data_IF_307961068527
#
_entry.id   IF_307961068527
#
_cell.length_a   1.000
_cell.length_b   1.000
_cell.length_c   1.000
_cell.angle_alpha   90.00
_cell.angle_beta   90.00
_cell.angle_gamma   90.00
#
_symmetry.space_group_name_H-M   'P 1'
#
loop_
_entity.id
_entity.type
_entity.pdbx_description
1 polymer ?
#
# COMPACT_ATOMS: atom_id res chain seq x y z
N UNK A 1 -56.95 -58.65 -12.58
CA UNK A 1 -56.33 -59.86 -11.73
C UNK A 1 -55.18 -60.05 -11.60
N UNK A 2 -54.14 -59.96 -10.90
CA UNK A 2 -52.89 -59.92 -10.52
C UNK A 2 -52.38 -58.76 -11.06
N UNK A 3 -52.20 -57.29 -10.02
CA UNK A 3 -51.25 -57.49 -8.77
C UNK A 3 -49.48 -57.92 -8.39
N UNK A 4 -48.85 -56.89 -8.92
CA UNK A 4 -47.83 -57.34 -7.72
C UNK A 4 -46.70 -55.84 -7.90
N UNK A 5 -47.06 -55.45 -6.95
CA UNK A 5 -46.27 -54.10 -6.33
C UNK A 5 -44.31 -54.34 -6.24
N UNK A 6 -43.42 -53.45 -6.35
CA UNK A 6 -41.97 -53.61 -5.56
C UNK A 6 -41.60 -51.98 -5.95
N UNK A 7 -41.35 -50.77 -5.34
CA UNK A 7 -40.86 -50.46 -4.30
C UNK A 7 -39.82 -49.78 -4.90
N UNK A 8 -39.57 -48.54 -4.36
CA UNK A 8 -38.56 -47.13 -4.83
C UNK A 8 -37.12 -47.88 -4.25
N UNK A 9 -36.25 -47.17 -5.37
CA UNK A 9 -34.84 -46.96 -4.65
C UNK A 9 -34.54 -45.72 -5.08
N UNK A 10 -34.48 -44.79 -4.27
CA UNK A 10 -33.50 -42.81 -5.05
C UNK A 10 -32.06 -43.44 -5.08
N UNK A 11 -31.81 -43.34 -6.24
CA UNK A 11 -29.92 -43.40 -6.01
C UNK A 11 -29.79 -41.46 -5.95
N UNK A 12 -29.47 -41.58 -4.81
CA UNK A 12 -28.68 -39.98 -4.70
C UNK A 12 -27.57 -40.06 -5.31
N UNK A 13 -27.03 -39.40 -6.71
CA UNK A 13 -25.67 -38.74 -6.78
C UNK A 13 -25.06 -37.83 -5.93
N UNK A 14 -24.15 -38.24 -5.09
CA UNK A 14 -23.06 -37.33 -3.95
C UNK A 14 -22.62 -36.64 -5.73
N UNK A 15 -22.93 -35.02 -5.58
CA UNK A 15 -22.16 -34.27 -6.12
C UNK A 15 -20.64 -34.10 -5.35
N UNK A 16 -19.47 -34.48 -5.48
CA UNK A 16 -18.78 -33.83 -4.77
C UNK A 16 -18.23 -32.57 -5.03
N UNK A 17 -18.82 -31.63 -3.64
CA UNK A 17 -18.25 -30.20 -3.95
C UNK A 17 -17.20 -30.99 -3.01
N UNK A 18 -16.23 -30.01 -3.69
CA UNK A 18 -14.90 -29.88 -2.67
C UNK A 18 -14.84 -28.35 -2.28
N UNK A 19 -15.37 -28.50 -1.29
CA UNK A 19 -15.13 -27.25 -0.24
C UNK A 19 -13.38 -26.96 -0.15
N UNK A 20 -13.43 -25.57 -0.95
CA UNK A 20 -12.31 -24.74 -1.29
C UNK A 20 -12.36 -23.93 0.21
N UNK A 21 -11.62 -24.39 1.37
CA UNK A 21 -11.89 -23.23 2.55
C UNK A 21 -11.26 -21.82 1.54
N UNK A 22 -12.14 -20.25 1.79
CA UNK A 22 -11.70 -19.12 1.77
C UNK A 22 -10.69 -18.91 2.73
N UNK A 23 -9.62 -19.13 2.16
CA UNK A 23 -8.48 -18.58 3.35
C UNK A 23 -9.31 -17.19 3.62
N UNK A 24 -10.00 -16.11 3.87
CA UNK A 24 -10.26 -14.91 4.16
C UNK A 24 -10.84 -15.51 5.68
N UNK A 25 -11.19 -16.90 6.10
CA UNK A 25 -12.36 -16.61 7.47
C UNK A 25 -10.71 -16.80 8.28
N UNK A 26 -9.77 -17.72 7.98
CA UNK A 26 -9.03 -17.63 8.84
C UNK A 26 -8.12 -16.26 9.80
N UNK A 27 -8.92 -15.34 9.18
CA UNK A 27 -7.98 -14.31 9.58
C UNK A 27 -8.48 -13.10 10.82
N UNK A 28 -9.75 -14.64 11.34
CA UNK A 28 -10.28 -13.50 12.58
C UNK A 28 -10.77 -14.53 14.20
N UNK A 29 -8.99 -15.06 14.58
CA UNK A 29 -9.67 -15.96 15.77
C UNK A 29 -8.16 -14.71 16.75
N UNK A 30 -8.90 -14.33 17.84
CA UNK A 30 -8.52 -13.91 18.83
C UNK A 30 -7.74 -14.83 19.40
N UNK A 31 -6.23 -14.52 19.74
CA UNK A 31 -5.01 -15.15 20.93
C UNK A 31 -6.47 -15.83 21.99
N UNK A 32 -5.76 -16.50 22.67
CA UNK A 32 -6.10 -17.16 24.02
C UNK A 32 -5.18 -16.56 24.62
N UNK A 33 -5.62 -15.65 25.81
CA UNK A 33 -4.44 -15.07 26.76
C UNK A 33 -4.16 -16.53 27.70
N UNK A 34 -2.65 -16.87 27.90
CA UNK A 34 -2.42 -17.76 29.24
C UNK A 34 -1.54 -17.47 30.13
N UNK A 35 -1.80 -17.54 31.30
CA UNK A 35 -1.33 -17.47 32.50
C UNK A 35 -0.57 -18.88 32.92
N UNK A 36 0.13 -19.12 33.70
CA UNK A 36 1.60 -19.66 34.12
C UNK A 36 0.51 -20.58 35.04
N UNK A 37 1.16 -22.02 34.40
CA UNK A 37 1.38 -23.16 35.08
C UNK A 37 2.71 -24.25 35.40
N UNK A 38 3.18 -23.71 36.86
CA UNK A 38 4.21 -25.00 37.04
C UNK A 38 3.49 -26.12 37.06
N UNK A 39 4.32 -27.16 36.29
CA UNK A 39 4.21 -28.20 36.55
C UNK A 39 5.88 -29.27 36.96
N UNK A 40 6.09 -29.83 37.65
CA UNK A 40 6.97 -31.00 38.59
C UNK A 40 7.27 -32.15 37.88
N UNK A 41 8.81 -32.35 38.27
CA UNK A 41 8.98 -34.08 37.72
C UNK A 41 8.43 -34.74 38.07
N UNK A 42 7.97 -35.80 38.05
CA UNK A 42 8.41 -37.75 38.51
C UNK A 42 6.88 -38.22 37.66
N UNK A 43 8.30 -39.41 36.90
CA UNK A 43 8.46 -41.49 36.90
C UNK A 43 6.93 -41.53 36.53
N UNK A 44 6.97 -42.74 35.51
CA UNK A 44 6.98 -44.37 35.55
C UNK A 44 7.58 -44.89 34.42
N UNK A 45 8.34 -46.30 35.34
CA UNK A 45 8.79 -46.55 33.95
C UNK A 45 8.11 -47.68 33.74
N UNK A 46 7.94 -48.89 32.11
CA UNK A 46 7.91 -49.91 31.82
C UNK A 46 8.60 -50.54 31.01
N UNK A 47 8.83 -51.65 31.23
CA UNK A 47 9.48 -52.78 30.48
C UNK A 47 8.49 -53.44 30.28
N UNK A 48 8.11 -54.38 28.94
CA UNK A 48 8.89 -54.92 27.97
C UNK A 48 7.81 -55.03 26.69
N UNK A 49 8.31 -55.46 25.38
CA UNK A 49 9.04 -56.83 24.83
C UNK A 49 9.85 -56.63 23.69
N UNK A 50 10.40 -57.13 23.36
CA UNK A 50 11.55 -57.46 22.20
C UNK A 50 10.54 -58.17 21.28
N UNK A 51 10.78 -58.21 20.07
CA UNK A 51 10.55 -58.90 18.84
C UNK A 51 11.78 -58.53 17.40
N UNK A 52 12.68 -59.48 17.52
CA UNK A 52 13.68 -59.27 16.31
C UNK A 52 13.51 -58.96 15.28
N UNK A 53 13.86 -58.34 14.33
CA UNK A 53 13.79 -58.96 12.69
C UNK A 53 15.25 -58.44 12.11
N UNK A 54 16.23 -59.06 11.78
CA UNK A 54 17.48 -59.12 10.77
C UNK A 54 17.73 -57.46 10.14
N UNK A 55 18.81 -56.97 10.10
CA UNK A 55 19.44 -56.13 9.31
C UNK A 55 20.17 -57.30 8.01
N UNK A 56 19.61 -56.62 7.00
CA UNK A 56 20.46 -56.89 5.62
C UNK A 56 21.04 -55.91 5.21
N UNK A 57 22.03 -55.54 4.94
CA UNK A 57 23.06 -54.73 4.52
C UNK A 57 23.34 -54.64 3.29
N UNK A 58 23.02 -53.77 2.42
CA UNK A 58 22.97 -52.56 1.13
C UNK A 58 23.42 -51.58 1.04
N UNK A 59 24.38 -51.86 0.62
CA UNK A 59 25.45 -50.80 0.59
C UNK A 59 25.43 -49.88 -0.97
N UNK A 60 24.19 -49.14 -0.87
CA UNK A 60 24.08 -48.54 -2.62
C UNK A 60 24.97 -47.05 -1.67
N UNK A 61 26.30 -47.14 -2.83
CA UNK A 61 27.17 -46.01 -2.66
C UNK A 61 26.38 -45.43 -3.93
N UNK A 62 25.19 -44.39 -3.26
CA UNK A 62 24.98 -43.13 -4.08
C UNK A 62 26.05 -42.09 -4.57
N UNK A 63 26.70 -41.96 -5.19
CA UNK A 63 27.78 -40.64 -5.89
C UNK A 63 26.63 -39.35 -5.58
N UNK A 64 27.11 -38.77 -4.15
CA UNK A 64 26.20 -37.47 -4.13
C UNK A 64 26.80 -36.69 -5.51
N UNK A 65 25.89 -36.54 -6.46
CA UNK A 65 26.03 -35.24 -7.51
C UNK A 65 25.32 -34.24 -6.90
N UNK A 66 26.29 -32.52 -6.73
CA UNK A 66 26.06 -31.85 -6.10
C UNK A 66 24.25 -31.01 -6.65
N UNK A 67 23.71 -31.91 -6.65
CA UNK A 67 22.23 -31.30 -7.28
C UNK A 67 21.03 -31.51 -6.30
N UNK A 68 21.08 -32.23 -4.89
CA UNK A 68 20.21 -32.57 -4.40
C UNK A 68 20.33 -32.00 -2.80
N UNK A 69 21.21 -31.06 -2.60
CA UNK A 69 20.56 -30.71 -1.57
C UNK A 69 19.98 -29.30 -0.92
N UNK A 70 18.88 -29.47 -1.77
CA UNK A 70 17.95 -28.77 -1.30
C UNK A 70 16.53 -29.04 -0.66
N UNK A 71 16.49 -30.63 0.06
CA UNK A 71 15.26 -30.76 1.13
C UNK A 71 15.18 -31.13 2.16
N UNK A 72 15.73 -29.83 2.85
CA UNK A 72 15.76 -30.40 4.30
C UNK A 72 15.35 -28.67 4.38
N UNK A 73 13.85 -27.69 4.15
CA UNK A 73 12.97 -27.34 4.95
C UNK A 73 13.61 -26.98 6.46
N UNK A 74 14.19 -26.08 6.58
CA UNK A 74 14.65 -25.32 7.66
C UNK A 74 13.50 -24.01 7.90
N UNK A 75 12.71 -23.82 8.46
CA UNK A 75 12.02 -22.85 8.40
C UNK A 75 12.89 -21.59 8.44
N UNK A 76 13.01 -20.92 7.37
CA UNK A 76 14.02 -19.98 6.98
C UNK A 76 13.34 -18.79 7.72
N UNK A 77 13.20 -17.89 8.94
CA UNK A 77 13.36 -16.76 9.22
C UNK A 77 13.60 -15.26 7.66
N UNK A 78 12.37 -15.21 7.95
CA UNK A 78 12.61 -13.72 6.52
C UNK A 78 13.31 -12.90 7.36
N UNK A 79 14.68 -12.60 6.18
CA UNK A 79 15.22 -11.65 6.63
C UNK A 79 14.56 -10.34 6.55
N UNK A 80 15.31 -8.97 7.54
CA UNK A 80 14.65 -7.99 7.28
C UNK A 80 14.80 -7.36 5.94
N UNK A 81 13.36 -6.59 5.76
CA UNK A 81 12.79 -6.25 4.48
C UNK A 81 14.31 -5.43 3.69
N UNK A 82 15.10 -4.31 4.53
CA UNK A 82 15.99 -3.79 3.87
C UNK A 82 17.21 -4.91 3.53
N UNK A 83 17.50 -5.89 4.07
CA UNK A 83 18.47 -6.87 3.53
C UNK A 83 18.06 -7.55 2.41
N UNK A 84 16.93 -7.11 1.78
CA UNK A 84 16.50 -7.43 0.19
C UNK A 84 16.95 -6.35 -0.99
N UNK A 85 17.64 -6.59 -1.80
CA UNK A 85 17.73 -5.63 -2.85
C UNK A 85 17.02 -6.51 -4.13
N UNK A 86 16.41 -6.19 -5.08
CA UNK A 86 16.46 -5.87 -6.56
C UNK A 86 15.97 -5.88 -7.86
N UNK A 87 16.79 -5.88 -8.90
CA UNK A 87 16.50 -4.86 -10.27
C UNK A 87 15.17 -5.46 -9.90
N UNK A 88 13.96 -4.14 -10.62
CA UNK A 88 12.77 -4.42 -10.50
C UNK A 88 11.74 -5.55 -11.81
N UNK A 89 13.13 -5.45 -12.90
CA UNK A 89 12.59 -7.17 -14.06
C UNK A 89 13.24 -8.21 -13.14
N UNK A 90 13.85 -8.16 -12.11
CA UNK A 90 14.32 -9.61 -11.10
C UNK A 90 13.69 -9.62 -9.87
N UNK A 91 12.26 -9.30 -9.57
CA UNK A 91 11.79 -9.37 -8.19
C UNK A 91 10.95 -10.58 -8.16
N UNK A 92 11.21 -11.24 -7.45
CA UNK A 92 10.47 -12.62 -6.83
C UNK A 92 8.71 -12.27 -7.01
N UNK A 93 8.29 -13.14 -7.05
CA UNK A 93 7.03 -13.43 -6.80
C UNK A 93 6.38 -12.55 -5.52
N UNK A 94 7.27 -13.25 -4.35
CA UNK A 94 6.98 -12.84 -3.22
C UNK A 94 8.43 -13.30 -2.70
N UNK A 95 8.72 -11.77 -1.54
CA UNK A 95 9.62 -11.40 -1.12
C UNK A 95 9.50 -12.77 0.63
N UNK A 96 8.90 -12.58 0.86
CA UNK A 96 8.48 -13.27 2.40
C UNK A 96 7.12 -14.50 2.39
N UNK A 97 7.75 -15.52 1.45
CA UNK A 97 6.26 -16.32 1.44
C UNK A 97 6.32 -17.04 2.39
N UNK A 98 7.34 -17.06 3.61
CA UNK A 98 7.22 -17.72 4.37
C UNK A 98 6.23 -17.59 5.94
N UNK A 99 5.89 -18.13 7.08
CA UNK A 99 5.13 -17.68 8.48
C UNK A 99 5.91 -16.69 9.05
N UNK A 100 5.03 -15.66 9.22
CA UNK A 100 5.45 -14.80 9.86
C UNK A 100 4.41 -14.32 11.45
N UNK A 101 4.65 -13.55 12.18
CA UNK A 101 3.84 -13.24 13.30
C UNK A 101 2.28 -12.16 12.82
N UNK A 102 2.77 -11.95 11.26
CA UNK A 102 1.33 -10.96 10.26
C UNK A 102 1.00 -11.62 9.40
N UNK A 103 1.36 -13.49 9.51
CA UNK A 103 0.97 -13.91 7.97
C UNK A 103 2.14 -13.48 7.17
N UNK A 104 2.19 -14.79 6.02
CA UNK A 104 2.98 -14.57 4.61
C UNK A 104 2.54 -13.81 3.95
N UNK A 105 3.36 -13.43 2.84
CA UNK A 105 3.06 -12.54 2.07
C UNK A 105 1.61 -12.71 1.57
N UNK A 106 1.02 -11.53 1.25
CA UNK A 106 -0.46 -12.31 0.64
C UNK A 106 -0.67 -12.43 -0.77
N UNK A 107 0.09 -11.35 -1.45
CA UNK A 107 -0.12 -11.06 -2.72
C UNK A 107 0.91 -10.92 -3.38
N UNK A 108 1.74 -10.65 -4.59
CA UNK A 108 2.73 -10.48 -5.55
C UNK A 108 3.57 -9.34 -5.66
N UNK A 109 4.48 -9.49 -5.81
CA UNK A 109 5.65 -8.62 -6.55
C UNK A 109 6.08 -8.18 -8.31
N UNK A 110 5.82 -9.61 -8.86
CA UNK A 110 5.87 -9.42 -10.28
C UNK A 110 4.26 -8.53 -10.90
N UNK A 111 5.06 -7.04 -10.49
CA UNK A 111 3.65 -6.48 -11.23
C UNK A 111 3.65 -5.77 -12.17
N UNK A 112 3.04 -5.59 -13.58
CA UNK A 112 2.76 -4.96 -14.79
C UNK A 112 1.94 -5.23 -14.90
N UNK A 113 1.37 -4.23 -16.21
CA UNK A 113 0.30 -3.83 -17.00
C UNK A 113 -0.74 -5.17 -17.27
N UNK A 114 -0.09 -6.43 -16.86
CA UNK A 114 -0.91 -7.68 -16.95
C UNK A 114 -1.38 -8.07 -15.65
N UNK A 115 -1.24 -7.18 -14.42
CA UNK A 115 -1.63 -8.09 -13.25
C UNK A 115 -2.61 -6.58 -12.72
N UNK A 116 -2.37 -5.55 -13.51
CA UNK A 116 -3.72 -4.69 -13.25
C UNK A 116 -4.81 -4.90 -12.98
N UNK A 117 -6.13 -3.62 -12.56
CA UNK A 117 -7.50 -4.12 -12.18
C UNK A 117 -7.89 -4.10 -10.86
N UNK A 118 -9.59 -3.89 -10.95
CA UNK A 118 -10.31 -3.79 -9.30
C UNK A 118 -9.73 -5.23 -8.34
N UNK A 119 -9.28 -6.23 -8.86
CA UNK A 119 -9.03 -7.10 -8.21
C UNK A 119 -7.42 -7.45 -7.65
N UNK A 120 -6.58 -6.32 -8.50
CA UNK A 120 -5.08 -6.46 -8.24
C UNK A 120 -4.31 -6.69 -6.85
N UNK A 121 -3.44 -7.93 -6.55
CA UNK A 121 -3.14 -8.30 -5.46
C UNK A 121 -1.43 -8.20 -5.39
N UNK A 122 -1.57 -6.55 -6.29
CA UNK A 122 0.20 -6.19 -6.45
C UNK A 122 0.68 -5.87 -5.01
N UNK A 123 1.71 -6.35 -4.49
CA UNK A 123 2.26 -5.57 -2.94
C UNK A 123 3.72 -4.50 -3.31
N UNK A 124 4.04 -4.56 -4.50
CA UNK A 124 5.28 -3.68 -5.11
C UNK A 124 4.40 -2.50 -5.24
N UNK A 125 5.07 -0.81 -4.73
CA UNK A 125 4.37 0.18 -4.86
C UNK A 125 5.70 0.91 -5.46
N UNK A 126 4.92 1.48 -6.68
CA UNK A 126 5.72 2.60 -7.48
C UNK A 126 5.63 3.53 -7.53
N UNK A 127 6.24 4.72 -7.09
CA UNK A 127 6.46 6.57 -6.96
C UNK A 127 7.41 6.89 -7.40
N UNK A 128 7.11 7.66 -8.78
CA UNK A 128 8.28 8.49 -9.61
C UNK A 128 7.73 9.73 -9.90
N UNK A 129 6.94 10.27 -9.76
CA UNK A 129 6.70 11.85 -9.79
C UNK A 129 4.97 11.92 -9.26
N UNK A 130 4.67 13.53 -9.43
CA UNK A 130 3.11 13.92 -8.99
C UNK A 130 1.95 13.39 -9.84
N UNK A 131 2.81 12.55 -11.30
CA UNK A 131 1.02 11.99 -11.87
C UNK A 131 1.66 10.48 -12.03
N UNK A 132 2.75 10.71 -11.51
CA UNK A 132 2.63 8.76 -11.71
C UNK A 132 3.26 8.01 -10.07
N UNK A 133 2.59 7.79 -9.35
CA UNK A 133 2.75 7.22 -7.95
C UNK A 133 1.52 6.37 -7.31
N UNK A 134 1.72 5.31 -6.25
CA UNK A 134 1.46 4.48 -5.85
C UNK A 134 0.86 4.95 -4.43
N UNK A 135 -0.39 4.69 -3.57
CA UNK A 135 -0.34 4.48 -2.17
C UNK A 135 -0.69 2.79 -2.23
N UNK A 136 -0.64 2.68 -0.87
CA UNK A 136 -0.87 1.20 -0.62
C UNK A 136 -2.69 1.14 0.15
N UNK A 137 -3.09 0.60 0.28
CA UNK A 137 -4.39 0.49 0.98
C UNK A 137 -5.09 -0.91 0.32
N UNK A 138 -6.49 -1.24 0.81
CA UNK A 138 -7.23 -2.73 0.96
C UNK A 138 -7.27 -3.74 -0.09
N UNK A 139 -6.57 -4.88 0.81
CA UNK A 139 -6.95 -6.10 -0.53
C UNK A 139 -8.32 -6.41 -0.72
N UNK A 140 -9.46 -5.62 0.27
CA UNK A 140 -10.49 -5.97 -0.04
C UNK A 140 -11.53 -5.41 -1.06
N UNK A 141 -12.42 -5.64 -1.76
CA UNK A 141 -13.27 -5.46 -2.43
C UNK A 141 -14.62 -4.63 -3.08
N UNK A 142 -15.18 -4.23 -4.03
CA UNK A 142 -16.38 -3.74 -3.99
C UNK A 142 -16.77 -3.20 -2.77
N UNK A 143 -17.60 -3.10 -1.56
CA UNK A 143 -17.78 -2.54 -0.70
C UNK A 143 -17.84 -2.51 0.99
N UNK A 144 -16.91 -3.63 0.70
CA UNK A 144 -15.46 -4.14 2.13
C UNK A 144 -15.04 -2.88 2.27
N UNK A 145 -14.60 -2.77 3.74
CA UNK A 145 -13.63 -1.92 3.80
C UNK A 145 -13.18 -2.21 5.14
N UNK A 146 -11.54 -2.01 5.46
CA UNK A 146 -10.60 -1.84 6.68
C UNK A 146 -10.31 -1.04 7.23
N UNK A 147 -9.19 -0.99 8.14
CA UNK A 147 -8.13 -0.54 8.44
C UNK A 147 -7.23 -0.23 8.33
N UNK A 148 -6.35 0.51 7.88
CA UNK A 148 -4.84 0.16 7.26
C UNK A 148 -3.78 -0.69 8.71
N UNK A 149 -4.05 0.21 9.86
CA UNK A 149 -3.49 -1.04 11.25
C UNK A 149 -3.63 -2.25 11.11
N UNK A 150 -4.78 -3.07 10.91
CA UNK A 150 -5.07 -3.96 10.62
C UNK A 150 -5.05 -5.18 9.66
N UNK A 151 -4.34 -4.59 8.86
CA UNK A 151 -4.34 -5.55 7.21
C UNK A 151 -2.07 -4.57 6.51
N UNK A 152 -1.73 -4.40 7.51
CA UNK A 152 -0.55 -3.53 7.49
C UNK A 152 0.70 -4.74 6.29
N UNK A 153 0.25 -6.17 6.79
CA UNK A 153 0.89 -7.54 5.68
C UNK A 153 0.17 -7.92 4.28
N UNK A 154 -1.47 -7.10 4.27
CA UNK A 154 -2.04 -7.57 3.16
C UNK A 154 -2.00 -6.42 2.46
N UNK A 155 -1.58 -5.23 2.64
CA UNK A 155 -2.01 -4.22 1.63
C UNK A 155 -1.41 -4.71 0.39
N UNK A 156 -2.54 -3.63 -0.78
CA UNK A 156 -1.78 -4.11 -2.12
C UNK A 156 -1.99 -2.20 -2.85
N UNK A 157 -1.03 -2.36 -3.82
CA UNK A 157 -0.74 -0.91 -4.40
C UNK A 157 -1.75 -0.42 -5.07
N UNK A 158 -2.48 0.82 -5.28
CA UNK A 158 -3.29 1.50 -5.70
C UNK A 158 -2.56 2.60 -6.45
N UNK A 159 -2.69 2.84 -7.56
CA UNK A 159 -1.99 3.85 -8.64
C UNK A 159 -2.76 4.86 -8.98
N UNK A 160 -2.25 5.94 -8.82
CA UNK A 160 -2.81 7.17 -10.28
C UNK A 160 -2.88 6.70 -11.84
N UNK A 161 -1.61 6.19 -12.20
CA UNK A 161 -1.06 5.34 -13.51
C UNK A 161 -1.44 4.21 -13.65
N UNK A 162 -1.63 3.38 -14.90
CA UNK A 162 -1.77 2.48 -15.72
C UNK A 162 -0.38 1.83 -15.59
N UNK A 163 -0.18 0.54 -15.84
CA UNK A 163 1.36 -0.17 -16.27
C UNK A 163 1.69 -0.80 -15.01
N UNK A 164 1.69 -0.57 -13.82
CA UNK A 164 2.29 -0.84 -12.08
C UNK A 164 1.41 -2.03 -11.72
N UNK A 165 0.61 -2.10 -12.14
CA UNK A 165 0.31 -3.34 -12.00
C UNK A 165 -0.88 -3.48 -10.81
N UNK A 166 -0.77 -2.35 -10.28
CA UNK A 166 -1.78 -2.09 -8.94
C UNK A 166 -3.19 -1.90 -9.26
N UNK A 167 -4.15 -1.55 -8.51
CA UNK A 167 -5.53 -1.21 -8.57
C UNK A 167 -5.32 0.37 -8.93
N UNK A 168 -6.38 0.80 -9.39
CA UNK A 168 -6.82 2.35 -10.01
C UNK A 168 -7.10 3.19 -8.70
N UNK A 169 -6.33 4.61 -8.48
CA UNK A 169 -6.99 5.47 -8.05
C UNK A 169 -7.77 6.19 -8.36
N UNK A 170 -8.94 6.40 -8.16
CA UNK A 170 -9.86 7.00 -9.18
C UNK A 170 -9.90 8.62 -9.13
N UNK A 171 -10.29 9.77 -9.89
CA UNK A 171 -9.96 10.77 -9.68
C UNK A 171 -10.94 11.32 -9.07
N UNK A 172 -10.63 12.43 -7.99
CA UNK A 172 -11.18 13.33 -7.13
C UNK A 172 -11.14 12.48 -6.19
N UNK A 173 -10.27 11.15 -5.65
CA UNK A 173 -10.37 10.88 -4.02
C UNK A 173 -8.77 11.24 -3.66
N UNK A 174 -8.44 12.36 -4.44
CA UNK A 174 -7.16 12.81 -3.77
C UNK A 174 -7.41 14.30 -4.35
N UNK A 175 -7.37 14.75 -3.19
CA UNK A 175 -7.67 16.55 -3.33
C UNK A 175 -7.07 17.48 -3.40
N UNK A 176 -5.39 16.87 -3.03
CA UNK A 176 -4.57 17.94 -2.52
C UNK A 176 -3.55 17.09 -2.81
N UNK A 177 -2.17 17.18 -3.26
CA UNK A 177 -1.02 16.51 -2.77
C UNK A 177 0.40 17.88 -3.53
N UNK A 178 1.16 17.86 -2.63
CA UNK A 178 2.59 18.31 -2.53
C UNK A 178 3.71 17.21 -2.76
N UNK A 179 4.47 16.96 -3.68
CA UNK A 179 5.72 16.87 -3.84
C UNK A 179 6.81 17.70 -3.77
N UNK A 180 7.83 17.30 -2.56
CA UNK A 180 9.25 17.61 -2.28
C UNK A 180 9.93 16.88 -2.55
N UNK A 181 10.66 17.21 -3.36
CA UNK A 181 12.29 16.91 -3.75
C UNK A 181 13.46 17.59 -3.11
N UNK A 182 14.07 16.99 -2.49
CA UNK A 182 15.59 17.29 -1.58
C UNK A 182 16.71 16.78 -2.19
N UNK A 183 18.06 16.83 -2.17
CA UNK A 183 18.81 15.86 -2.48
C UNK A 183 19.00 14.19 -1.96
N UNK A 184 18.30 14.39 -0.68
CA UNK A 184 18.25 12.75 0.13
C UNK A 184 17.36 11.64 -0.02
N UNK A 185 15.87 12.73 -0.49
CA UNK A 185 14.62 11.90 -0.60
C UNK A 185 13.56 13.14 -1.54
N UNK A 186 12.60 11.85 -1.70
CA UNK A 186 11.51 12.46 -2.16
C UNK A 186 10.08 12.31 -1.64
N UNK A 187 9.08 12.83 -1.21
CA UNK A 187 8.01 13.01 -0.41
C UNK A 187 6.90 13.87 -0.98
N UNK A 188 6.27 13.02 -1.09
CA UNK A 188 4.39 13.35 -1.23
C UNK A 188 3.63 13.43 -0.14
N UNK A 189 2.75 15.01 -0.19
CA UNK A 189 2.13 15.20 1.04
C UNK A 189 0.44 15.60 0.10
N UNK A 190 -0.42 14.58 0.90
CA UNK A 190 -1.84 15.04 0.71
C UNK A 190 -2.91 15.23 1.16
N UNK A 191 -4.30 15.00 0.71
CA UNK A 191 -5.22 14.73 0.95
C UNK A 191 -6.24 14.29 -0.13
N UNK A 192 -6.87 12.92 0.75
CA UNK A 192 -7.49 11.86 0.27
C UNK A 192 -8.86 11.09 0.86
N UNK A 193 -9.97 10.94 -0.12
CA UNK A 193 -11.21 10.37 0.81
C UNK A 193 -10.25 8.73 0.35
N UNK A 194 -10.06 8.30 1.54
CA UNK A 194 -9.02 6.97 2.04
C UNK A 194 -10.31 6.09 1.39
N UNK A 195 -11.58 5.99 1.21
CA UNK A 195 -12.74 4.65 1.45
C UNK A 195 -12.30 4.74 -0.21
N UNK A 196 -11.56 5.67 -1.51
CA UNK A 196 -11.65 5.12 -2.56
C UNK A 196 -10.36 3.88 -2.23
N UNK A 197 -9.17 3.40 -1.44
CA UNK A 197 -8.12 2.76 -1.15
C UNK A 197 -8.79 1.43 -0.37
N UNK A 198 -10.56 1.28 0.12
CA UNK A 198 -10.95 0.78 0.78
C UNK A 198 -10.55 0.64 2.20
N UNK A 199 -10.75 1.97 2.85
CA UNK A 199 -10.41 1.90 4.03
C UNK A 199 -11.69 2.45 4.61
N UNK A 200 -11.91 2.26 5.70
CA UNK A 200 -13.01 3.00 6.40
C UNK A 200 -13.01 4.74 6.60
N UNK A 201 -13.49 5.12 6.46
CA UNK A 201 -13.60 6.84 6.18
C UNK A 201 -12.81 7.35 7.85
N UNK A 202 -13.30 6.19 9.36
CA UNK A 202 -12.96 6.83 10.22
C UNK A 202 -11.47 6.38 10.88
N UNK A 203 -10.77 6.38 10.37
CA UNK A 203 -9.84 5.05 10.40
C UNK A 203 -8.81 6.37 10.49
N UNK A 204 -8.24 6.47 11.21
CA UNK A 204 -7.17 7.43 11.73
C UNK A 204 -5.84 7.27 11.77
N UNK A 205 -5.35 5.81 10.83
CA UNK A 205 -4.84 5.76 10.02
C UNK A 205 -3.07 5.06 10.71
N UNK A 206 -2.47 4.88 9.94
CA UNK A 206 -1.17 3.88 10.50
C UNK A 206 0.21 4.27 9.56
N UNK A 207 1.03 3.79 10.26
CA UNK A 207 2.74 3.65 9.05
C UNK A 207 2.99 2.22 8.71
N UNK A 208 3.64 2.37 7.17
CA UNK A 208 4.19 1.05 6.65
C UNK A 208 5.04 1.85 5.90
N UNK A 209 6.30 0.76 6.67
CA UNK A 209 7.84 1.09 6.60
C UNK A 209 8.38 -0.36 6.50
N UNK A 210 9.47 -0.70 5.88
CA UNK A 210 10.41 -1.56 5.91
C UNK A 210 10.96 -2.25 7.54
N UNK A 211 10.93 -1.28 7.90
CA UNK A 211 11.56 -1.92 9.62
C UNK A 211 10.05 -2.09 11.15
N UNK A 212 9.24 -2.47 10.60
CA UNK A 212 8.34 -2.83 11.46
C UNK A 212 8.28 -3.71 12.09
N UNK A 213 7.41 -4.56 13.20
CA UNK A 213 7.54 -5.06 14.19
C UNK A 213 7.70 -6.53 13.93
N UNK A 214 7.67 -6.88 12.57
CA UNK A 214 7.75 -7.99 12.01
C UNK A 214 9.31 -8.18 11.32
N UNK A 215 9.46 -6.85 10.73
CA UNK A 215 10.56 -6.19 9.73
C UNK A 215 10.34 -6.54 8.21
N UNK A 216 9.48 -6.62 8.27
CA UNK A 216 8.79 -7.18 6.49
C UNK A 216 8.10 -5.94 6.08
N UNK A 217 7.61 -5.61 4.81
CA UNK A 217 7.16 -5.28 4.39
C UNK A 217 7.22 -4.79 2.75
N UNK A 218 6.33 -3.70 1.94
CA UNK A 218 6.68 -3.59 0.51
C UNK A 218 7.70 -3.22 -0.05
N UNK A 219 8.31 -3.80 -1.24
CA UNK A 219 9.14 -3.11 -2.22
C UNK A 219 8.52 -1.99 -2.51
N UNK A 220 9.89 -0.88 -2.69
CA UNK A 220 8.98 -0.19 -3.39
C UNK A 220 10.14 0.77 -4.36
N UNK A 221 9.57 1.44 -5.45
CA UNK A 221 10.35 1.68 -6.49
C UNK A 221 10.21 3.25 -7.35
N UNK A 222 11.16 3.66 -7.31
CA UNK A 222 11.29 4.75 -8.27
C UNK A 222 11.96 5.36 -9.25
N UNK A 223 11.68 5.41 -10.43
CA UNK A 223 12.81 6.44 -11.18
C UNK A 223 12.81 7.79 -10.74
N UNK A 224 12.69 8.14 -9.78
CA UNK A 224 12.53 9.82 -10.05
C UNK A 224 13.70 10.47 -8.59
N UNK A 225 13.87 9.18 -8.14
CA UNK A 225 14.99 9.20 -6.52
C UNK A 225 16.26 10.06 -7.47
N UNK A 226 16.94 10.78 -6.34
CA UNK A 226 17.77 11.94 -6.56
C UNK A 226 19.21 11.94 -7.02
N UNK A 227 19.59 10.40 -7.18
CA UNK A 227 20.49 9.72 -7.41
C UNK A 227 20.03 9.03 -9.07
N UNK A 228 18.66 8.07 -9.11
CA UNK A 228 18.03 8.18 -10.63
C UNK A 228 18.16 9.39 -11.58
N UNK A 229 17.95 7.80 -13.16
CA UNK A 229 17.62 9.05 -14.26
C UNK A 229 16.89 9.53 -15.11
N UNK A 230 15.95 9.52 -13.95
CA UNK A 230 14.03 9.30 -14.63
C UNK A 230 13.57 8.20 -15.63
N UNK A 231 14.30 7.28 -15.91
CA UNK A 231 14.30 6.10 -16.77
C UNK A 231 13.96 4.46 -16.07
N UNK A 232 14.94 4.57 -15.23
CA UNK A 232 15.24 3.46 -14.51
C UNK A 232 14.49 3.24 -13.29
N UNK A 233 13.64 2.01 -12.95
CA UNK A 233 12.96 2.01 -11.37
C UNK A 233 14.30 1.64 -10.33
N UNK A 234 14.90 2.28 -9.64
CA UNK A 234 15.40 1.94 -8.70
C UNK A 234 14.69 1.53 -7.41
N UNK A 235 14.95 0.51 -6.17
CA UNK A 235 14.16 0.38 -5.13
C UNK A 235 15.03 1.09 -4.08
N UNK A 236 14.17 2.16 -3.48
CA UNK A 236 13.80 2.51 -2.69
C UNK A 236 14.24 1.57 -1.07
N UNK A 237 15.00 0.93 -0.74
CA UNK A 237 15.18 0.07 -0.13
C UNK A 237 14.80 0.81 1.71
N UNK A 238 14.81 2.38 1.81
CA UNK A 238 14.23 3.40 3.06
C UNK A 238 13.06 4.08 2.62
N UNK A 239 11.63 3.49 3.44
CA UNK A 239 11.00 4.53 2.56
C UNK A 239 9.55 4.32 3.76
N UNK A 240 8.60 5.80 4.57
CA UNK A 240 7.24 5.29 5.22
C UNK A 240 6.49 5.60 4.43
N UNK A 241 5.41 5.24 4.28
CA UNK A 241 3.94 5.85 3.88
C UNK A 241 3.05 5.58 5.56
N UNK A 242 2.75 6.83 5.46
CA UNK A 242 1.41 7.34 6.27
C UNK A 242 0.01 7.81 5.78
N UNK A 243 -1.28 6.62 5.91
CA UNK A 243 -2.47 7.12 5.93
C UNK A 243 -3.80 7.42 6.70
N UNK A 244 -4.15 7.49 6.47
CA UNK A 244 -5.57 7.87 7.33
C UNK A 244 -5.88 8.89 8.04
N UNK A 245 -7.07 9.17 8.66
CA UNK A 245 -7.51 10.67 9.35
C UNK A 245 -7.62 11.93 7.68
N UNK A 246 -7.83 11.29 6.49
CA UNK A 246 -8.30 12.03 5.38
C UNK A 246 -6.94 12.24 4.76
N UNK A 247 -5.74 12.24 5.38
CA UNK A 247 -4.46 12.47 4.53
C UNK A 247 -3.53 11.29 4.41
N UNK A 248 -2.55 11.59 3.01
CA UNK A 248 -1.43 10.56 3.53
C UNK A 248 0.01 11.23 3.10
N UNK A 249 1.14 10.54 3.06
CA UNK A 249 2.26 10.89 3.25
C UNK A 249 3.28 9.82 2.96
N UNK A 250 3.97 10.09 1.95
CA UNK A 250 4.92 9.34 1.56
C UNK A 250 6.18 9.39 1.17
N UNK A 251 7.23 9.00 1.65
CA UNK A 251 8.96 9.22 1.83
C UNK A 251 9.56 8.20 1.37
N UNK A 252 10.31 8.54 0.52
CA UNK A 252 11.17 7.46 -0.39
C UNK A 252 12.89 8.21 -0.47
N UNK A 253 13.52 7.48 0.42
CA UNK A 253 14.90 7.54 0.97
C UNK A 253 15.87 7.31 -0.44
N UNK A 254 16.94 8.02 -0.62
CA UNK A 254 17.90 7.97 -1.80
C UNK A 254 19.03 7.01 -0.94
N UNK A 255 18.84 5.77 -1.32
CA UNK A 255 19.90 4.85 -0.86
C UNK A 255 21.39 5.05 -1.19
N UNK A 256 21.61 6.04 -2.18
CA UNK A 256 23.53 6.51 -2.22
C UNK A 256 23.58 7.89 -1.70
N UNK A 257 22.86 8.86 -0.63
CA UNK A 257 22.52 9.81 0.03
C UNK A 257 22.77 9.23 0.83
N UNK A 258 22.21 8.16 1.73
CA UNK A 258 22.87 8.08 2.88
C UNK A 258 24.41 6.95 2.76
N UNK A 259 24.67 6.28 1.96
CA UNK A 259 25.95 5.19 1.59
C UNK A 259 27.24 6.67 1.79
N UNK A 260 26.84 7.94 0.73
CA UNK A 260 27.49 9.00 1.18
C UNK A 260 27.79 9.73 2.56
N UNK A 261 26.85 10.07 3.09
CA UNK A 261 26.72 11.08 4.16
C UNK A 261 26.54 10.72 5.61
N UNK A 262 25.99 9.33 5.50
CA UNK A 262 25.85 8.43 6.56
C UNK A 262 24.17 9.40 7.74
N UNK A 263 23.79 9.91 6.87
CA UNK A 263 22.12 11.10 7.44
C UNK A 263 21.34 9.95 6.90
N UNK A 264 20.61 9.82 7.66
CA UNK A 264 19.05 8.93 7.54
C UNK A 264 17.72 9.84 7.72
N UNK A 265 17.35 9.66 6.63
CA UNK A 265 15.77 10.61 6.91
C UNK A 265 14.50 9.86 6.84
N UNK A 266 14.39 8.76 6.57
CA UNK A 266 13.41 7.80 6.45
C UNK A 266 13.21 7.17 7.91
N UNK A 267 13.28 7.89 9.12
CA UNK A 267 13.01 7.46 10.23
C UNK A 267 11.77 6.97 10.57
N UNK A 268 11.75 5.48 11.26
CA UNK A 268 10.16 5.16 11.60
C UNK A 268 9.83 5.39 13.02
N UNK A 269 10.72 6.35 14.21
CA UNK A 269 10.64 6.21 15.30
C UNK A 269 9.34 6.54 15.86
N UNK A 270 8.63 7.23 14.97
CA UNK A 270 7.00 7.69 15.46
C UNK A 270 5.86 7.72 14.38
N UNK A 271 5.94 6.52 13.95
CA UNK A 271 4.54 5.31 13.74
C UNK A 271 3.00 5.93 14.34
N UNK A 272 3.35 6.45 15.58
CA UNK A 272 1.74 6.77 16.37
C UNK A 272 1.84 8.63 16.23
N UNK A 273 2.29 8.86 15.82
CA UNK A 273 2.35 10.70 15.29
C UNK A 273 1.87 11.20 13.86
N UNK A 274 1.96 10.54 13.20
CA UNK A 274 1.59 10.81 11.63
C UNK A 274 2.01 11.58 10.64
N UNK A 275 1.48 12.05 9.72
CA UNK A 275 2.47 13.00 8.82
C UNK A 275 2.83 13.96 9.31
N UNK A 276 2.26 15.17 9.86
CA UNK A 276 2.77 16.31 10.47
C UNK A 276 4.24 16.08 11.43
N UNK A 277 4.44 14.99 11.62
CA UNK A 277 5.44 14.98 12.27
C UNK A 277 6.32 14.57 11.41
N UNK A 278 5.99 13.01 11.00
CA UNK A 278 7.12 12.53 10.20
C UNK A 278 7.77 13.10 8.67
N UNK A 279 6.51 13.80 8.01
CA UNK A 279 6.56 14.44 7.07
C UNK A 279 5.95 15.68 6.68
N UNK A 280 6.77 16.64 7.37
CA UNK A 280 6.17 18.27 7.76
C UNK A 280 6.51 18.40 5.61
N UNK A 281 5.02 19.32 6.11
CA UNK A 281 5.08 19.94 4.66
C UNK A 281 3.82 21.38 4.81
N UNK A 282 3.52 21.31 3.93
CA UNK A 282 2.32 22.39 4.05
C UNK A 282 0.76 22.42 3.80
N UNK A 283 0.92 21.45 3.52
CA UNK A 283 -0.75 20.36 3.31
C UNK A 283 -2.03 21.30 3.12
N UNK A 284 -1.88 21.76 1.50
CA UNK A 284 -2.76 23.18 1.26
C UNK A 284 -4.16 21.89 0.22
N UNK A 285 -5.02 22.05 0.90
CA UNK A 285 -6.37 21.17 -0.30
C UNK A 285 -6.98 21.99 -1.46
N UNK A 286 -6.75 20.95 -2.68
CA UNK A 286 -7.25 21.90 -3.71
C UNK A 286 -5.28 22.57 -4.46
N UNK A 287 -4.24 22.17 -3.43
CA UNK A 287 -3.46 21.87 -4.58
C UNK A 287 -2.79 20.90 -5.20
N UNK A 288 -1.99 21.15 -6.41
CA UNK A 288 -1.41 20.35 -6.34
C UNK A 288 0.23 20.95 -6.95
N UNK A 289 1.28 20.65 -6.37
CA UNK A 289 2.34 21.40 -6.48
C UNK A 289 3.72 19.64 -6.74
N UNK A 290 4.69 20.38 -7.35
CA UNK A 290 5.74 19.62 -7.20
C UNK A 290 7.09 21.04 -6.90
N UNK A 291 7.78 20.75 -5.50
CA UNK A 291 8.63 22.02 -5.22
C UNK A 291 9.82 20.84 -4.79
N UNK A 292 11.13 22.11 -4.81
CA UNK A 292 12.25 21.85 -4.71
C UNK A 292 12.29 22.07 -3.00
N UNK A 293 13.05 21.60 -2.45
CA UNK A 293 12.37 21.41 -0.50
C UNK A 293 14.33 21.94 -0.10
N UNK A 294 14.28 22.37 1.09
CA UNK A 294 15.19 21.91 1.43
C UNK A 294 15.13 20.52 2.33
N UNK A 295 15.88 19.89 3.08
CA UNK A 295 16.31 18.88 3.95
C UNK A 295 15.00 19.29 5.21
N UNK A 296 14.19 18.34 5.52
CA UNK A 296 13.46 18.18 7.03
C UNK A 296 14.64 18.05 8.07
N UNK A 297 14.35 18.27 9.29
CA UNK A 297 15.43 17.51 10.34
C UNK A 297 15.01 16.37 10.42
N UNK A 298 15.90 15.70 10.90
CA UNK A 298 15.90 13.99 11.13
C UNK A 298 14.85 14.09 12.26
N UNK A 299 13.62 12.94 11.80
CA UNK A 299 12.37 12.97 12.63
C UNK A 299 13.45 12.38 13.93
N UNK A 300 12.49 13.20 15.08
CA UNK A 300 12.85 13.00 16.41
C UNK A 300 14.12 13.68 17.11
N UNK A 301 14.62 14.65 16.20
CA UNK A 301 15.96 15.98 16.18
C UNK A 301 14.96 17.13 16.65
N UNK A 302 15.25 17.33 17.36
CA UNK A 302 14.50 19.02 17.52
C UNK A 302 15.82 20.35 18.15
N UNK A 303 15.74 21.43 17.36
CA UNK A 303 16.35 22.29 18.22
C UNK A 303 15.45 23.33 19.07
N UNK A 304 15.69 23.19 20.00
CA UNK A 304 15.17 23.74 21.28
C UNK A 304 15.32 25.85 21.23
N UNK A 305 14.49 26.48 21.49
CA UNK A 305 14.42 27.65 21.56
C UNK A 305 15.66 28.05 21.90
N UNK A 306 16.52 27.21 22.92
CA UNK A 306 18.30 27.87 23.12
C UNK A 306 19.00 27.72 22.24
N UNK A 307 18.37 27.35 21.06
CA UNK A 307 19.39 26.57 19.91
C UNK A 307 20.05 25.15 19.77
N UNK A 308 19.81 24.72 21.12
CA UNK A 308 20.25 23.22 21.07
C UNK A 308 19.72 22.28 20.79
N UNK A 309 20.31 20.97 19.94
CA UNK A 309 19.65 20.22 19.49
C UNK A 309 19.21 18.84 20.94
N UNK A 310 17.84 18.65 20.75
CA UNK A 310 17.42 17.38 21.62
C UNK A 310 16.62 16.30 20.58
N UNK A 311 16.56 15.37 21.66
CA UNK A 311 15.49 14.05 20.91
C UNK A 311 14.64 14.03 21.86
N UNK A 312 13.44 13.45 20.98
CA UNK A 312 12.30 12.95 21.81
C UNK A 312 12.46 11.40 21.43
N UNK A 313 11.75 10.68 22.63
CA UNK A 313 11.15 8.85 21.99
C UNK A 313 9.81 8.62 22.51
N UNK A 314 9.51 7.98 21.38
CA UNK A 314 8.23 8.41 21.52
C UNK A 314 7.54 7.10 22.69
N UNK A 315 6.58 7.37 23.77
CA UNK A 315 6.22 6.64 24.35
C UNK A 315 5.58 5.36 24.36
N UNK A 316 5.52 3.92 24.89
CA UNK A 316 5.55 2.63 24.78
C UNK A 316 3.59 2.74 24.64
N UNK A 317 2.96 1.84 23.62
CA UNK A 317 1.70 1.49 23.63
C UNK A 317 1.16 1.84 24.79
N UNK A 318 -0.40 2.42 24.17
CA UNK A 318 -1.35 2.87 25.35
C UNK A 318 -0.89 4.13 25.75
N UNK A 319 0.06 4.59 26.04
CA UNK A 319 0.50 6.02 26.13
C UNK A 319 0.79 7.21 25.38
N UNK A 320 -0.06 8.04 24.99
CA UNK A 320 -0.43 9.15 24.06
C UNK A 320 1.12 9.66 24.02
N UNK A 321 1.66 9.74 22.88
CA UNK A 321 2.62 11.00 22.34
C UNK A 321 2.38 12.30 22.81
N UNK A 322 2.76 12.99 22.76
CA UNK A 322 2.85 14.07 23.59
C UNK A 322 4.74 15.26 23.28
N UNK A 323 4.95 15.12 21.77
CA UNK A 323 6.55 15.49 22.09
C UNK A 323 6.54 17.45 22.02
N UNK A 324 7.35 17.47 23.09
CA UNK A 324 7.81 18.91 23.30
C UNK A 324 7.76 20.33 22.42
N UNK A 325 7.48 19.81 21.34
CA UNK A 325 7.68 20.43 19.82
C UNK A 325 7.21 20.57 18.87
N UNK A 326 7.26 21.15 18.12
CA UNK A 326 6.36 20.82 16.47
C UNK A 326 7.36 21.18 15.48
N UNK A 327 7.70 20.26 14.39
CA UNK A 327 8.40 19.68 13.53
C UNK A 327 8.39 21.04 12.59
N UNK A 328 9.87 21.78 12.28
CA UNK A 328 10.15 22.70 11.42
C UNK A 328 9.52 22.39 9.76
N UNK A 329 8.49 22.64 8.93
CA UNK A 329 8.11 22.82 7.78
C UNK A 329 9.25 23.06 6.89
N UNK A 330 9.57 22.31 6.23
CA UNK A 330 11.24 22.57 5.04
C UNK A 330 10.37 23.75 4.47
N UNK A 331 11.41 24.62 4.16
CA UNK A 331 11.50 25.78 2.82
C UNK A 331 11.27 24.96 1.33
N UNK A 332 10.34 25.46 0.78
CA UNK A 332 10.13 25.29 -0.47
C UNK A 332 10.47 26.29 -1.29
N UNK A 333 10.76 25.97 -2.54
CA UNK A 333 11.03 27.13 -3.64
C UNK A 333 10.44 26.05 -5.17
N UNK A 334 10.86 27.18 -6.24
CA UNK A 334 10.64 26.84 -7.55
C UNK A 334 9.47 26.21 -8.00
N UNK A 335 8.39 26.01 -7.37
CA UNK A 335 7.58 25.35 -7.26
C UNK A 335 6.72 25.38 -8.30
N UNK A 336 6.39 24.31 -8.74
CA UNK A 336 5.46 24.41 -10.04
C UNK A 336 3.96 23.57 -9.59
N UNK A 337 3.13 24.14 -10.46
CA UNK A 337 1.55 24.23 -10.28
C UNK A 337 0.94 22.67 -11.32
N UNK A 338 -0.03 21.93 -10.94
CA UNK A 338 -0.36 20.83 -11.50
C UNK A 338 -2.22 21.45 -11.40
N UNK A 339 -2.71 20.84 -12.70
CA UNK A 339 -4.44 20.69 -12.62
C UNK A 339 -4.78 19.36 -11.64
N UNK A 340 -5.78 19.06 -10.92
CA UNK A 340 -6.25 17.42 -10.60
C UNK A 340 -6.25 16.79 -11.73
N UNK A 341 -6.77 16.96 -12.67
CA UNK A 341 -6.92 16.59 -14.39
C UNK A 341 -5.41 15.91 -14.93
N UNK A 342 -4.65 16.74 -14.67
CA UNK A 342 -3.00 16.56 -15.23
C UNK A 342 -2.49 14.85 -14.10
N UNK A 343 -2.85 14.69 -13.16
CA UNK A 343 -2.75 13.68 -12.23
C UNK A 343 -3.46 12.53 -12.37
N UNK A 344 -4.79 12.38 -12.79
CA UNK A 344 -5.11 11.23 -12.88
C UNK A 344 -5.99 11.07 -14.20
N UNK A 345 -5.80 9.37 -14.97
CA UNK A 345 -5.87 9.09 -16.31
C UNK A 345 -7.58 9.27 -16.34
N UNK A 346 -8.13 9.95 -17.19
CA UNK A 346 -9.63 10.31 -17.35
C UNK A 346 -9.82 8.49 -17.35
N UNK A 347 -10.67 7.64 -16.62
CA UNK A 347 -11.11 6.57 -16.46
C UNK A 347 -12.16 6.75 -17.53
N UNK A 348 -11.94 6.30 -18.79
CA UNK A 348 -12.97 6.43 -19.47
C UNK A 348 -14.28 5.39 -18.51
N UNK A 349 -15.03 6.09 -18.47
CA UNK A 349 -16.39 5.32 -17.83
C UNK A 349 -17.01 4.17 -18.81
N UNK A 350 -16.37 3.37 -19.21
CA UNK A 350 -16.92 2.02 -19.93
C UNK A 350 -18.05 1.99 -19.10
N UNK A 351 -19.76 2.49 -18.83
CA UNK A 351 -20.64 1.73 -18.62
C UNK A 351 -21.23 0.63 -19.45
N UNK A 352 -20.38 -0.62 -19.03
CA UNK A 352 -21.38 -1.76 -19.85
C UNK A 352 -22.65 -1.86 -20.07
N UNK A 353 -23.27 -1.36 -21.11
CA UNK A 353 -25.00 -1.30 -21.70
C UNK A 353 -25.08 -3.11 -21.19
N UNK A 354 -26.24 -2.28 -19.95
CA UNK A 354 -27.21 -3.85 -20.01
C UNK A 354 -27.76 -4.02 -21.25
N UNK A 355 -27.21 -5.50 -21.97
CA UNK A 355 -27.80 -6.09 -23.12
C UNK A 355 -29.27 -6.40 -23.26
N UNK A 356 -30.53 -5.40 -23.10
CA UNK A 356 -31.65 -5.87 -23.07
C UNK A 356 -31.26 -7.21 -24.56
N UNK A 357 -31.37 -8.63 -24.32
CA UNK A 357 -31.72 -9.49 -25.19
C UNK A 357 -33.93 -9.20 -26.46
N UNK A 358 -33.36 -8.17 -27.31
CA UNK A 358 -34.21 -9.04 -27.86
C UNK A 358 -34.27 -10.28 -29.20
N UNK A 359 -35.05 -10.91 -29.05
CA UNK A 359 -35.38 -12.50 -29.66
C UNK A 359 -34.90 -11.94 -31.62
N UNK A 360 -34.72 -12.80 -32.27
CA UNK A 360 -34.46 -12.38 -33.42
C UNK A 360 -35.37 -13.07 -34.38
N UNK A 361 -35.14 -12.56 -35.75
CA UNK A 361 -35.94 -12.98 -36.75
C UNK A 361 -34.55 -12.71 -38.18
N UNK A 362 -34.45 -13.67 -39.08
CA UNK A 362 -34.67 -13.77 -40.31
C UNK A 362 -32.85 -13.43 -41.32
N UNK A 363 -31.87 -14.15 -41.46
CA UNK A 363 -31.55 -14.74 -42.53
C UNK A 363 -32.01 -14.06 -43.74
N UNK A 364 -31.25 -13.07 -44.41
CA UNK A 364 -30.48 -13.84 -45.78
C UNK A 364 -29.94 -12.86 -46.21
N UNK A 365 -28.44 -12.87 -47.35
CA UNK A 365 -27.94 -12.44 -48.31
C UNK A 365 -27.58 -11.88 -49.38
N UNK A 366 -26.35 -10.94 -49.27
CA UNK A 366 -26.31 -10.04 -50.80
C UNK A 366 -24.98 -9.38 -50.57
N UNK A 367 -23.91 -10.09 -51.40
CA UNK A 367 -23.21 -9.05 -52.43
C UNK A 367 -21.89 -8.58 -51.86
N UNK A 368 -20.96 -8.88 -52.13
CA UNK A 368 -19.74 -7.89 -52.63
C UNK A 368 -19.19 -6.77 -52.98
N UNK A 369 -18.76 -6.46 -52.52
CA UNK A 369 -17.17 -5.55 -53.32
C UNK A 369 -17.59 -4.38 -53.91
N UNK A 370 -16.53 -3.43 -53.76
CA UNK A 370 -15.21 -2.44 -53.97
C UNK A 370 -15.82 -0.75 -54.36
N UNK A 371 -14.83 -0.32 -54.13
CA UNK A 371 -13.97 1.19 -54.84
C UNK A 371 -14.20 2.18 -54.46
N UNK A 372 -13.25 2.85 -53.32
CA UNK A 372 -12.34 3.59 -54.07
C UNK A 372 -12.25 5.40 -54.01
N UNK A 373 -11.61 5.75 -53.27
CA UNK A 373 -11.21 7.26 -53.35
C UNK A 373 -11.48 8.46 -53.98
N UNK A 374 -11.99 9.10 -53.29
CA UNK A 374 -11.34 10.29 -53.66
C UNK A 374 -11.22 11.96 -52.67
N UNK A 375 -9.66 12.34 -52.44
CA UNK A 375 -9.14 13.31 -52.33
C UNK A 375 -9.48 14.54 -53.45
N UNK A 376 -9.86 16.04 -52.84
CA UNK A 376 -9.00 16.95 -53.14
C UNK A 376 -10.14 17.76 -51.95
N UNK A 377 -8.35 18.66 -51.34
CA UNK A 377 -8.15 19.95 -51.81
C UNK A 377 -8.91 21.08 -52.33
N UNK A 378 -8.79 22.10 -51.24
CA UNK A 378 -9.30 23.26 -51.01
C UNK A 378 -8.98 24.52 -50.16
N UNK A 379 -7.67 24.92 -51.07
CA UNK A 379 -7.00 26.20 -50.38
C UNK A 379 -7.92 26.98 -50.18
N UNK A 380 -7.85 28.43 -49.38
CA UNK A 380 -8.69 29.42 -49.55
C UNK A 380 -7.92 30.14 -48.44
N UNK A 381 -6.83 31.08 -48.29
CA UNK A 381 -6.52 32.49 -47.84
C UNK A 381 -7.11 33.51 -47.90
N UNK A 382 -7.95 34.46 -47.24
CA UNK A 382 -7.76 35.95 -47.09
C UNK A 382 -8.39 36.52 -45.47
N UNK A 383 -7.07 37.20 -45.13
CA UNK A 383 -7.30 38.26 -44.12
C UNK A 383 -8.56 38.76 -44.14
N UNK A 384 -9.05 39.92 -42.94
CA UNK A 384 -8.63 41.20 -42.51
C UNK A 384 -8.99 41.32 -41.39
N UNK A 385 -8.55 42.10 -40.04
CA UNK A 385 -8.61 43.16 -39.53
C UNK A 385 -9.94 43.33 -38.70
N UNK A 386 -9.70 44.16 -37.38
CA UNK A 386 -8.85 44.44 -36.45
C UNK A 386 -9.76 44.93 -35.26
N UNK A 387 -8.46 45.53 -34.84
CA UNK A 387 -8.93 46.80 -33.39
C UNK A 387 -9.22 45.59 -31.99
N UNK A 388 -9.25 45.77 -30.98
CA UNK A 388 -8.17 47.14 -30.41
C UNK A 388 -9.24 47.56 -29.38
N UNK A 389 -8.69 47.26 -28.11
CA UNK A 389 -9.64 48.32 -26.72
C UNK A 389 -8.62 47.58 -25.54
N UNK A 390 -8.04 48.49 -24.98
CA UNK A 390 -7.37 48.71 -23.79
C UNK A 390 -8.01 49.05 -22.61
N UNK A 391 -8.54 48.34 -21.43
CA UNK A 391 -8.19 49.27 -20.10
C UNK A 391 -9.55 48.82 -19.26
N UNK A 392 -9.01 48.75 -17.92
CA UNK A 392 -7.71 48.86 -16.84
C UNK A 392 -7.87 48.24 -15.36
N UNK A 393 -6.36 47.92 -15.02
CA UNK A 393 -6.76 47.45 -13.55
C UNK A 393 -7.27 47.88 -12.08
N UNK A 394 -7.66 47.23 -11.73
CA UNK A 394 -8.22 47.36 -10.28
C UNK A 394 -7.42 46.16 -9.12
N UNK A 395 -6.54 46.83 -8.54
CA UNK A 395 -5.74 46.31 -7.32
C UNK A 395 -6.70 46.29 -6.46
N UNK A 396 -6.69 44.88 -5.85
CA UNK A 396 -7.33 44.42 -4.37
C UNK A 396 -6.14 43.36 -3.65
N UNK A 397 -5.58 44.26 -2.92
CA UNK A 397 -4.14 43.91 -1.77
C UNK A 397 -5.46 43.26 -1.22
N UNK A 398 -5.29 42.07 -0.59
CA UNK A 398 -6.06 41.23 0.49
C UNK A 398 -4.58 40.50 1.68
N UNK A 399 -4.45 40.98 2.40
CA UNK A 399 -3.28 40.48 3.34
C UNK A 399 -4.25 39.75 4.27
N UNK A 400 -4.04 38.41 4.37
CA UNK A 400 -4.81 37.24 5.17
C UNK A 400 -4.07 36.47 5.78
N UNK A 401 -3.56 36.77 7.11
CA UNK A 401 -2.87 35.73 7.62
C UNK A 401 -3.67 34.14 7.91
N UNK A 402 -3.00 33.32 7.48
CA UNK A 402 -3.45 32.30 7.27
C UNK A 402 -3.47 31.40 8.64
N UNK A 403 -4.47 31.89 9.73
CA UNK A 403 -4.25 30.87 10.68
C UNK A 403 -4.52 29.07 10.78
N UNK A 404 -3.21 28.66 11.40
CA UNK A 404 -3.19 27.10 10.80
C UNK A 404 -4.72 26.60 12.12
N UNK A 405 -5.35 25.81 11.96
CA UNK A 405 -6.15 25.14 11.79
C UNK A 405 -5.51 23.71 12.86
N UNK A 406 -5.77 23.92 14.21
CA UNK A 406 -4.90 22.76 14.52
C UNK A 406 -6.65 21.60 15.04
N UNK A 407 -6.29 20.63 14.03
CA UNK A 407 -7.27 19.52 14.65
C UNK A 407 -6.85 19.10 15.52
N UNK A 408 -7.02 19.60 17.27
CA UNK A 408 -7.13 18.76 18.14
C UNK A 408 -8.12 17.18 18.19
N UNK A 409 -7.72 16.29 17.38
CA UNK A 409 -8.51 14.78 18.32
C UNK A 409 -8.30 14.86 19.28
N UNK A 410 -9.61 14.85 19.97
CA UNK A 410 -10.31 14.56 21.29
C UNK A 410 -10.71 13.45 21.37
N UNK A 411 -9.95 12.62 22.22
CA UNK A 411 -9.77 11.46 23.59
C UNK A 411 -11.08 10.98 23.25
N UNK A 412 -11.08 9.37 23.77
CA UNK A 412 -12.10 8.26 24.22
C UNK A 412 -12.72 9.10 25.67
N UNK A 413 -14.22 8.65 24.67
CA UNK A 413 -15.30 8.78 26.41
C UNK A 413 -14.97 7.17 27.03
N UNK A 414 -15.07 7.23 28.26
CA UNK A 414 -14.63 6.42 28.92
C UNK A 414 -16.13 6.49 30.05
N UNK A 415 -16.99 5.98 30.00
CA UNK A 415 -17.77 5.67 31.22
C UNK A 415 -17.45 4.55 32.22
N UNK A 416 -17.86 5.51 33.58
CA UNK A 416 -17.15 4.83 34.80
C UNK A 416 -18.64 4.57 35.01
N UNK A 417 -18.96 3.57 35.48
CA UNK A 417 -20.29 2.96 36.63
C UNK A 417 -18.94 2.57 37.50
N UNK A 418 -19.87 3.53 38.94
CA UNK A 418 -19.02 2.76 39.98
C UNK A 418 -19.63 1.88 40.43
N UNK A 419 -18.66 0.87 41.71
CA UNK A 419 -19.51 0.09 42.94
C UNK A 419 -18.49 0.49 43.86
N UNK A 420 -19.00 0.95 45.07
CA UNK A 420 -18.35 1.12 46.33
C UNK A 420 -18.19 -0.21 47.07
N UNK A 421 -17.24 -0.27 47.60
CA UNK A 421 -17.21 -1.28 49.14
C UNK A 421 -15.99 -1.59 49.68
N UNK A 422 -15.56 -0.45 50.63
CA UNK A 422 -15.56 -0.58 51.92
C UNK A 422 -15.01 -1.69 52.93
N UNK A 423 -14.20 -1.09 53.61
CA UNK A 423 -13.51 -1.73 54.74
C UNK A 423 -12.45 -3.02 54.66
N UNK A 424 -11.15 -2.58 55.06
CA UNK A 424 -10.28 -2.93 56.28
C UNK A 424 -9.01 -2.74 55.86
#
# INVERSE_FOLDING_TARGET
MLVHSALAFASASALLVAAHADPRLVRRAPAPAGEPSTATVAAAATKTHKVAAAAADSTVTAVATTDNVQIKAAAQSALPLTQYTYAYDQVPYQVNPYPSVRGPQSGYNQCNSTTEGDDALCQTLIANDIKDFCLWGSDLTGTELDTIGDIEAAVVSYCTQKGHGGRSIKGGAITGVQVLKTEAYIQWTGFIDQTALHLTADDSGGELDPHGADLQGGLVYSSGLPSGDNKTLEQAVEWNLFIGGGVFCLKLCDPEYYKKTGTFFCENRYDRMGCSYNMPASYVDKEFSVCDSELQDVVGVYTGTDGKTSTYSQPPEGTAPNPPYTPRVPKSSNCQTYASTDLFEAVSTSAASSSASASGASMTSGSMSAGASQSASGTGTAASQGAGGNSGAVSSTRTGSGASMWLASSGFVALVAGALAVLA
#
